data_IF_286443504962
#
_entry.id   IF_286443504962
#
_cell.length_a   1.000
_cell.length_b   1.000
_cell.length_c   1.000
_cell.angle_alpha   90.00
_cell.angle_beta   90.00
_cell.angle_gamma   90.00
#
_symmetry.space_group_name_H-M   'P 1'
#
loop_
_entity.id
_entity.type
_entity.pdbx_description
1 polymer ?
#
# COMPACT_ATOMS: atom_id res chain seq x y z
N UNK A 1 -58.79 3.02 13.06
CA UNK A 1 -58.91 1.64 12.65
C UNK A 1 -57.57 0.82 12.67
N UNK A 2 -57.11 0.04 13.94
CA UNK A 2 -57.65 -1.27 14.15
C UNK A 2 -55.89 -1.78 13.30
N UNK A 3 -55.26 -2.21 13.72
CA UNK A 3 -54.56 -3.56 15.03
C UNK A 3 -53.36 -3.72 14.57
N UNK A 4 -52.14 -3.29 16.11
CA UNK A 4 -51.33 -4.43 16.68
C UNK A 4 -50.70 -6.09 15.58
N UNK A 5 -49.66 -6.19 15.85
CA UNK A 5 -48.93 -7.45 16.66
C UNK A 5 -47.36 -6.87 16.73
N UNK A 6 -47.45 -7.48 17.97
CA UNK A 6 -45.96 -8.15 18.44
C UNK A 6 -45.49 -9.10 17.98
N UNK A 7 -44.50 -9.12 18.14
CA UNK A 7 -43.38 -10.13 18.18
C UNK A 7 -41.96 -10.18 18.94
N UNK A 8 -42.10 -10.67 20.27
CA UNK A 8 -40.76 -11.35 20.47
C UNK A 8 -40.16 -12.26 21.04
N UNK A 9 -39.16 -12.26 20.73
CA UNK A 9 -38.68 -14.21 20.36
C UNK A 9 -37.08 -13.64 21.06
N UNK A 10 -37.18 -14.06 22.23
CA UNK A 10 -35.48 -14.21 23.28
C UNK A 10 -35.65 -15.72 22.95
N UNK A 11 -34.42 -16.12 22.62
CA UNK A 11 -33.59 -17.47 23.07
C UNK A 11 -32.07 -17.40 23.01
N UNK A 12 -31.62 -17.12 24.46
CA UNK A 12 -30.98 -17.51 25.13
C UNK A 12 -30.50 -19.20 25.17
N UNK A 13 -29.01 -19.64 25.10
CA UNK A 13 -28.83 -20.86 25.82
C UNK A 13 -27.42 -20.98 26.09
N UNK A 14 -26.91 -20.89 27.09
CA UNK A 14 -26.11 -21.45 28.13
C UNK A 14 -25.57 -22.48 28.86
N UNK A 15 -24.37 -22.45 28.78
CA UNK A 15 -24.01 -24.19 29.69
C UNK A 15 -23.45 -25.39 29.02
N UNK A 16 -22.30 -25.60 29.46
CA UNK A 16 -21.31 -26.00 30.39
C UNK A 16 -20.27 -27.05 29.63
N UNK A 17 -19.30 -26.49 30.11
CA UNK A 17 -18.00 -27.10 31.19
C UNK A 17 -17.86 -28.73 31.01
N UNK A 18 -16.26 -29.01 31.58
CA UNK A 18 -16.22 -30.13 32.46
C UNK A 18 -15.70 -30.96 31.25
N UNK A 19 -13.59 -30.75 31.46
CA UNK A 19 -13.11 -30.96 32.48
C UNK A 19 -12.13 -33.02 32.32
N UNK A 20 -11.11 -32.41 32.31
CA UNK A 20 -9.88 -33.84 33.03
C UNK A 20 -10.17 -35.29 32.63
N UNK A 21 -9.35 -35.80 32.10
CA UNK A 21 -8.40 -36.69 32.48
C UNK A 21 -7.27 -36.84 31.62
N UNK A 22 -6.19 -36.61 31.87
CA UNK A 22 -4.76 -37.60 32.75
C UNK A 22 -4.86 -38.78 32.19
N UNK A 23 -3.64 -39.20 32.09
CA UNK A 23 -2.54 -40.45 32.19
C UNK A 23 -2.76 -41.38 30.54
N UNK A 24 -1.52 -41.60 30.09
CA UNK A 24 -1.13 -42.83 30.96
C UNK A 24 0.27 -42.91 29.82
N UNK A 25 2.03 -42.76 30.52
CA UNK A 25 2.78 -42.99 29.63
C UNK A 25 3.12 -44.79 29.68
N UNK A 26 3.69 -45.21 28.50
CA UNK A 26 4.23 -46.82 28.31
C UNK A 26 5.70 -46.20 26.90
N UNK A 27 6.64 -46.28 27.44
CA UNK A 27 7.45 -47.00 26.84
C UNK A 27 7.78 -47.87 26.16
N UNK A 28 8.61 -48.38 25.10
CA UNK A 28 8.72 -49.47 24.24
C UNK A 28 9.22 -49.38 23.33
N UNK A 29 11.06 -48.87 23.31
CA UNK A 29 11.88 -49.88 22.29
C UNK A 29 12.09 -49.54 20.99
N UNK A 30 13.71 -49.07 21.06
CA UNK A 30 14.47 -48.84 19.88
C UNK A 30 14.41 -49.43 18.71
N UNK A 31 14.03 -49.65 18.01
CA UNK A 31 15.10 -50.06 16.45
C UNK A 31 15.43 -48.51 15.61
N UNK A 32 17.18 -48.72 15.73
CA UNK A 32 17.87 -48.47 14.69
C UNK A 32 17.46 -48.52 13.06
N UNK A 33 17.14 -47.88 12.90
CA UNK A 33 17.12 -47.44 11.31
C UNK A 33 17.83 -46.64 10.75
N UNK A 34 19.74 -46.94 10.31
CA UNK A 34 20.11 -46.67 9.26
C UNK A 34 19.55 -45.74 8.07
N UNK A 35 19.59 -44.48 8.06
CA UNK A 35 18.73 -44.31 7.03
C UNK A 35 19.85 -43.21 6.28
N UNK A 36 20.32 -43.51 5.34
CA UNK A 36 21.05 -43.05 4.31
C UNK A 36 21.32 -41.96 4.04
N UNK A 37 22.12 -40.77 4.14
CA UNK A 37 21.42 -39.16 3.66
C UNK A 37 21.53 -39.19 1.86
N UNK A 38 20.49 -39.18 1.68
CA UNK A 38 20.22 -38.70 0.62
C UNK A 38 20.41 -37.33 0.20
N UNK A 39 21.45 -36.72 -0.19
CA UNK A 39 22.21 -35.10 -0.44
C UNK A 39 20.94 -34.70 -1.13
N UNK A 40 19.79 -34.05 -0.70
CA UNK A 40 18.96 -32.77 -1.71
C UNK A 40 19.97 -31.94 -1.78
N UNK A 41 19.68 -31.54 -3.61
CA UNK A 41 21.07 -30.57 -4.09
C UNK A 41 20.14 -29.07 -3.33
N UNK A 42 21.22 -28.79 -2.80
CA UNK A 42 21.15 -26.84 -2.12
C UNK A 42 20.20 -26.17 -3.65
N UNK A 43 19.61 -25.85 -3.21
CA UNK A 43 18.93 -24.66 -4.54
C UNK A 43 19.82 -23.78 -4.51
N UNK A 44 20.24 -23.66 -6.13
CA UNK A 44 21.23 -22.82 -6.75
C UNK A 44 20.75 -21.09 -6.18
N UNK A 45 21.51 -20.52 -5.32
CA UNK A 45 21.35 -19.95 -5.20
C UNK A 45 21.26 -18.48 -6.60
N UNK A 46 20.21 -18.13 -7.22
CA UNK A 46 19.93 -17.36 -8.20
C UNK A 46 20.71 -15.94 -7.86
N UNK A 47 21.73 -15.28 -8.51
CA UNK A 47 22.18 -14.50 -7.98
C UNK A 47 21.63 -13.48 -8.71
N UNK A 48 20.43 -12.80 -7.76
CA UNK A 48 19.82 -11.91 -8.37
C UNK A 48 20.02 -10.45 -8.90
N UNK A 49 19.90 -10.49 -10.22
CA UNK A 49 20.92 -9.49 -10.83
C UNK A 49 20.52 -8.17 -10.10
N UNK A 50 21.60 -6.74 -9.29
CA UNK A 50 21.06 -6.46 -8.69
C UNK A 50 20.21 -5.01 -9.64
N UNK A 51 18.92 -4.82 -9.71
CA UNK A 51 18.19 -3.79 -10.43
C UNK A 51 19.26 -2.24 -10.40
N UNK A 52 19.79 -1.84 -11.01
CA UNK A 52 19.73 -0.30 -10.88
C UNK A 52 18.78 0.58 -10.36
N UNK A 53 19.19 1.14 -9.20
CA UNK A 53 18.88 2.06 -8.75
C UNK A 53 18.43 3.89 -9.40
N UNK A 54 17.38 3.70 -9.33
CA UNK A 54 16.54 4.89 -9.83
C UNK A 54 16.99 6.45 -9.06
N UNK A 55 17.57 7.27 -9.21
CA UNK A 55 18.03 8.47 -8.36
C UNK A 55 16.73 9.55 -8.75
N UNK A 56 16.02 9.42 -9.52
CA UNK A 56 15.35 10.37 -9.97
C UNK A 56 14.72 10.86 -8.44
N UNK A 57 13.80 11.96 -8.28
CA UNK A 57 13.10 12.46 -7.53
C UNK A 57 11.83 12.07 -7.04
N UNK A 58 11.04 11.11 -6.18
CA UNK A 58 10.19 10.38 -6.14
C UNK A 58 8.98 11.20 -5.15
N UNK A 59 9.56 12.62 -5.07
CA UNK A 59 7.99 13.23 -4.58
C UNK A 59 8.13 14.67 -5.23
N UNK A 60 7.01 15.26 -5.45
CA UNK A 60 6.42 15.63 -6.26
C UNK A 60 5.57 16.48 -5.62
N UNK A 61 5.87 18.32 -5.77
CA UNK A 61 4.84 18.86 -5.06
C UNK A 61 4.05 20.00 -5.68
N UNK A 62 2.93 20.22 -5.34
CA UNK A 62 1.79 21.18 -5.39
C UNK A 62 1.84 22.48 -5.18
N UNK A 63 1.24 23.55 -5.88
CA UNK A 63 0.98 24.89 -5.27
C UNK A 63 -0.61 24.82 -4.88
N UNK A 64 -0.68 25.66 -4.01
CA UNK A 64 -2.11 25.82 -3.11
C UNK A 64 -3.79 25.48 -4.20
N UNK A 65 -4.19 24.62 -4.22
CA UNK A 65 -5.14 24.10 -5.11
C UNK A 65 -5.01 23.62 -6.41
N UNK A 66 -4.17 23.16 -6.40
CA UNK A 66 -3.49 22.87 -7.72
C UNK A 66 -3.18 21.82 -8.47
N UNK A 67 -3.59 20.97 -9.44
CA UNK A 67 -2.76 19.33 -9.93
C UNK A 67 -1.97 19.81 -10.84
N UNK A 68 -1.41 20.94 -11.45
CA UNK A 68 -0.15 21.37 -12.42
C UNK A 68 0.82 20.81 -11.93
N UNK A 69 1.61 19.90 -13.16
CA UNK A 69 2.87 19.65 -13.08
C UNK A 69 4.17 20.76 -13.24
N UNK A 70 4.90 20.73 -12.21
CA UNK A 70 6.31 21.66 -12.37
C UNK A 70 7.26 21.62 -13.90
N UNK A 71 7.64 22.13 -14.15
CA UNK A 71 8.86 21.66 -15.37
C UNK A 71 9.79 20.59 -14.70
N UNK A 72 10.19 20.85 -13.34
CA UNK A 72 10.89 20.05 -12.80
C UNK A 72 10.56 18.56 -12.46
N UNK A 73 9.22 18.51 -12.00
CA UNK A 73 8.84 17.20 -11.80
C UNK A 73 8.48 17.01 -13.54
N UNK A 74 8.38 17.18 -14.25
CA UNK A 74 7.77 16.70 -15.36
C UNK A 74 9.69 15.82 -16.09
N UNK A 75 10.54 16.62 -15.60
CA UNK A 75 12.00 16.45 -15.89
C UNK A 75 11.76 15.07 -15.21
N UNK A 76 12.16 15.12 -13.99
CA UNK A 76 11.78 13.71 -12.97
C UNK A 76 11.16 12.58 -13.36
N UNK A 77 9.83 12.53 -13.83
CA UNK A 77 9.34 11.73 -14.21
C UNK A 77 9.78 10.78 -15.61
N UNK A 78 9.87 12.14 -16.32
CA UNK A 78 10.71 11.87 -17.66
C UNK A 78 11.69 10.31 -17.28
N UNK A 79 12.46 10.87 -16.51
CA UNK A 79 13.19 9.71 -15.97
C UNK A 79 12.87 8.54 -15.47
N UNK A 80 11.92 8.44 -14.91
CA UNK A 80 11.10 7.49 -14.23
C UNK A 80 10.98 6.61 -15.28
N UNK A 81 10.04 7.54 -16.09
CA UNK A 81 9.16 6.19 -17.46
C UNK A 81 10.24 6.00 -18.47
N UNK A 82 11.63 6.47 -18.52
CA UNK A 82 12.79 5.67 -19.33
C UNK A 82 13.24 4.64 -18.47
N UNK A 83 12.99 4.64 -17.03
CA UNK A 83 13.80 3.73 -16.05
C UNK A 83 12.81 2.42 -15.95
N UNK A 84 11.24 3.21 -15.95
CA UNK A 84 10.36 1.76 -15.65
C UNK A 84 9.90 1.08 -17.56
N UNK A 85 10.43 1.70 -18.18
CA UNK A 85 10.13 1.30 -19.88
C UNK A 85 11.87 0.04 -19.64
N UNK A 86 13.36 0.50 -19.22
CA UNK A 86 14.05 -0.45 -19.33
C UNK A 86 13.64 -2.03 -17.88
N UNK A 87 13.13 -1.46 -17.04
CA UNK A 87 13.00 -2.59 -15.64
C UNK A 87 11.71 -2.22 -15.29
N UNK A 88 10.69 -2.89 -15.90
CA UNK A 88 9.42 -2.95 -15.85
C UNK A 88 8.72 -2.96 -14.01
N UNK A 89 8.10 -2.69 -13.38
CA UNK A 89 7.99 -2.29 -12.06
C UNK A 89 6.60 -1.77 -11.78
N UNK A 90 5.56 -2.74 -10.79
CA UNK A 90 4.46 -2.08 -10.68
C UNK A 90 4.99 -0.49 -9.82
N UNK A 91 4.10 0.41 -9.58
CA UNK A 91 4.58 1.83 -9.44
C UNK A 91 2.98 2.12 -8.42
N UNK A 92 3.14 2.73 -7.33
CA UNK A 92 1.92 3.11 -6.88
C UNK A 92 2.49 4.94 -6.68
N UNK A 93 1.81 5.41 -6.88
CA UNK A 93 0.90 7.06 -6.28
C UNK A 93 0.23 7.36 -5.37
N UNK A 94 1.06 8.14 -4.55
CA UNK A 94 0.08 8.46 -2.90
C UNK A 94 0.20 10.23 -3.48
N UNK A 95 -1.75 10.13 -3.29
CA UNK A 95 -1.84 11.82 -3.42
C UNK A 95 -2.33 12.19 -2.34
N UNK A 96 -1.45 13.42 -1.79
CA UNK A 96 -1.44 14.45 -0.21
C UNK A 96 -2.10 15.78 -0.94
N UNK A 97 -2.91 16.20 0.13
CA UNK A 97 -3.20 17.85 0.47
C UNK A 97 -2.90 17.99 1.84
N UNK A 98 -2.94 19.56 1.88
CA UNK A 98 -2.83 20.06 3.22
C UNK A 98 -4.31 20.02 4.11
N UNK A 99 -4.30 20.69 4.90
CA UNK A 99 -5.22 20.49 5.70
C UNK A 99 -6.40 21.79 5.63
N UNK A 100 -6.13 22.58 4.71
CA UNK A 100 -7.50 23.60 4.47
C UNK A 100 -8.25 22.84 3.88
N UNK A 101 -9.50 23.08 3.98
CA UNK A 101 -10.57 23.25 3.11
C UNK A 101 -11.80 21.58 3.83
N UNK A 102 -12.00 20.78 3.14
CA UNK A 102 -13.20 19.64 3.59
C UNK A 102 -12.18 18.54 3.52
N UNK A 103 -12.37 17.49 4.26
CA UNK A 103 -11.80 15.95 4.23
C UNK A 103 -11.53 15.78 2.95
N UNK A 104 -12.90 15.64 2.10
CA UNK A 104 -13.73 15.04 0.99
C UNK A 104 -13.20 15.55 0.13
N UNK A 105 -12.96 17.04 -0.18
CA UNK A 105 -12.44 17.71 -1.02
C UNK A 105 -10.97 17.52 -1.51
N UNK A 106 -10.41 17.41 -0.47
CA UNK A 106 -8.54 17.36 -0.06
C UNK A 106 -8.20 15.54 -0.78
N UNK A 107 -9.30 15.23 -0.39
CA UNK A 107 -9.28 13.37 -0.82
C UNK A 107 -9.23 13.39 -2.03
N UNK A 108 -10.13 14.15 -2.95
CA UNK A 108 -10.79 14.51 -4.00
C UNK A 108 -9.52 15.10 -4.67
N UNK A 109 -8.80 16.44 -4.26
CA UNK A 109 -7.54 16.59 -4.66
C UNK A 109 -6.15 16.42 -4.95
N UNK A 110 -5.88 14.92 -3.78
CA UNK A 110 -4.70 14.48 -3.75
C UNK A 110 -5.24 13.35 -5.25
N UNK A 111 -6.21 12.67 -5.32
CA UNK A 111 -6.68 11.87 -6.43
C UNK A 111 -6.07 12.59 -7.97
N UNK A 112 -6.67 13.83 -7.70
CA UNK A 112 -6.38 14.19 -9.45
C UNK A 112 -5.00 14.64 -9.14
N UNK A 113 -4.23 15.39 -7.80
CA UNK A 113 -2.69 15.25 -8.36
C UNK A 113 -2.35 13.83 -8.76
N UNK A 114 -2.55 12.50 -7.81
CA UNK A 114 -1.71 11.49 -8.44
C UNK A 114 -2.17 11.19 -9.61
N UNK A 115 -3.60 11.20 -10.08
CA UNK A 115 -3.89 11.34 -11.73
C UNK A 115 -2.98 11.92 -12.58
N UNK A 116 -3.09 12.84 -12.18
CA UNK A 116 -2.13 13.53 -13.11
C UNK A 116 -0.73 13.47 -13.40
N UNK A 117 0.22 12.73 -12.15
CA UNK A 117 1.32 11.93 -12.45
C UNK A 117 1.29 10.55 -13.08
N UNK A 118 0.56 10.17 -13.14
CA UNK A 118 -0.65 9.00 -13.81
C UNK A 118 -0.23 8.57 -15.40
N UNK A 119 -1.33 10.06 -15.42
CA UNK A 119 -1.48 10.56 -17.42
C UNK A 119 -0.08 10.84 -17.74
N UNK A 120 0.75 11.81 -17.25
CA UNK A 120 2.25 12.07 -17.57
C UNK A 120 2.75 10.70 -17.65
N UNK A 121 3.07 9.86 -17.16
CA UNK A 121 3.95 8.84 -16.86
C UNK A 121 3.04 7.73 -18.08
N UNK A 122 2.14 7.67 -18.27
CA UNK A 122 1.43 6.71 -19.41
C UNK A 122 1.76 7.19 -20.71
N UNK A 123 1.51 9.10 -20.76
CA UNK A 123 2.17 9.51 -21.98
C UNK A 123 3.27 9.20 -22.61
N UNK A 124 4.56 8.99 -21.44
CA UNK A 124 5.76 9.12 -21.71
C UNK A 124 5.96 7.38 -22.08
N UNK A 125 4.95 6.51 -22.01
CA UNK A 125 4.92 5.05 -22.27
C UNK A 125 4.66 3.73 -21.42
N UNK A 126 4.28 4.39 -19.96
CA UNK A 126 4.25 3.68 -18.94
C UNK A 126 2.62 2.71 -19.10
N UNK A 127 2.54 1.32 -18.94
CA UNK A 127 1.66 0.95 -18.93
C UNK A 127 0.67 1.67 -17.65
N UNK A 128 -0.60 1.68 -18.21
CA UNK A 128 -1.42 2.49 -17.18
C UNK A 128 -1.79 0.96 -16.07
N UNK A 129 -1.74 0.14 -16.25
CA UNK A 129 -1.88 -1.20 -15.30
C UNK A 129 -0.90 -1.50 -14.65
N UNK A 130 0.33 -1.00 -15.07
CA UNK A 130 0.96 -1.20 -13.88
C UNK A 130 1.19 0.15 -12.60
N UNK A 131 0.45 0.91 -13.22
CA UNK A 131 0.37 2.70 -12.13
C UNK A 131 -0.98 2.20 -11.18
N UNK A 132 -0.95 2.12 -10.12
CA UNK A 132 -2.11 2.20 -8.92
C UNK A 132 -1.90 3.72 -8.56
N UNK A 133 -3.12 4.20 -8.35
CA UNK A 133 -3.34 5.55 -7.67
C UNK A 133 -3.69 5.23 -6.55
N UNK A 134 -3.66 6.10 -5.31
CA UNK A 134 -4.26 6.62 -3.47
C UNK A 134 -4.32 7.70 -3.26
N UNK A 135 -5.26 8.08 -3.18
CA UNK A 135 -5.21 9.36 -2.42
C UNK A 135 -5.52 9.45 -0.68
N UNK A 136 -4.62 9.73 -0.11
CA UNK A 136 -4.89 9.99 1.68
C UNK A 136 -5.29 11.76 2.37
N UNK A 137 -5.58 12.36 1.11
CA UNK A 137 -6.21 13.43 0.99
C UNK A 137 -5.08 14.49 1.91
N UNK A 138 -5.38 14.64 3.20
CA UNK A 138 -5.19 15.65 4.76
C UNK A 138 -4.70 14.38 5.46
N UNK A 139 -4.79 12.92 5.35
CA UNK A 139 -4.94 12.37 6.66
C UNK A 139 -3.22 11.81 7.14
N UNK A 140 -2.89 11.69 5.74
CA UNK A 140 -0.67 11.39 6.08
C UNK A 140 -0.39 12.66 5.63
N UNK A 141 0.17 13.64 6.54
CA UNK A 141 0.78 14.91 6.67
C UNK A 141 2.21 14.62 6.74
N UNK A 142 3.37 14.98 5.88
CA UNK A 142 4.60 14.71 6.11
C UNK A 142 5.13 15.90 6.76
N UNK A 143 4.17 17.11 7.13
CA UNK A 143 4.92 17.79 8.24
C UNK A 143 3.74 18.58 9.04
N UNK A 144 3.43 18.51 10.30
CA UNK A 144 2.69 18.96 10.87
C UNK A 144 3.08 20.53 11.42
N UNK A 145 1.72 21.17 11.23
CA UNK A 145 1.89 22.68 11.55
C UNK A 145 1.39 23.14 10.79
N UNK A 146 0.83 24.58 11.16
CA UNK A 146 -0.56 25.03 10.42
C UNK A 146 -0.12 26.80 9.85
N UNK A 147 0.96 26.14 9.14
CA UNK A 147 1.75 27.83 7.88
C UNK A 147 2.00 27.03 7.01
N UNK A 148 2.35 27.65 5.94
CA UNK A 148 2.69 27.82 4.46
C UNK A 148 4.16 27.02 4.48
N UNK A 149 4.90 26.68 5.21
CA UNK A 149 5.54 25.63 5.16
C UNK A 149 5.56 24.27 5.54
N UNK A 150 4.99 23.82 6.00
CA UNK A 150 4.41 23.07 6.57
C UNK A 150 3.14 22.39 5.50
N UNK A 151 2.05 23.45 4.61
CA UNK A 151 1.41 22.97 3.86
C UNK A 151 1.82 22.80 2.72
N UNK A 152 2.96 23.37 2.26
CA UNK A 152 3.86 23.23 0.86
C UNK A 152 4.60 21.45 0.73
N UNK A 153 4.85 21.23 1.82
CA UNK A 153 5.54 19.60 2.26
C UNK A 153 4.21 18.44 2.27
N UNK A 154 3.17 18.90 2.67
CA UNK A 154 1.91 18.15 2.29
C UNK A 154 1.10 18.13 0.93
N UNK A 155 1.31 19.01 0.37
CA UNK A 155 1.10 19.63 -1.23
C UNK A 155 1.77 18.53 -2.11
N UNK A 156 1.71 17.26 -1.95
CA UNK A 156 2.55 16.53 -2.71
C UNK A 156 1.73 15.08 -3.59
N UNK A 157 2.77 14.49 -4.40
CA UNK A 157 2.40 13.10 -5.05
C UNK A 157 3.38 12.44 -4.10
N UNK A 158 3.41 11.05 -3.63
CA UNK A 158 4.93 10.47 -3.24
C UNK A 158 5.04 9.14 -5.16
N UNK A 159 5.53 8.67 -5.12
CA UNK A 159 5.70 7.36 -6.02
C UNK A 159 7.14 6.71 -5.72
N UNK A 160 6.14 5.43 -5.32
CA UNK A 160 6.87 4.12 -4.59
C UNK A 160 6.72 3.11 -5.72
#
# INVERSE_FOLDING_TARGET
>A
MLLCLAGAGCSSNTTKDSAEAVSTIEDTTVATATVEAEAEPMPEIVEEEAVPVNNAATVFYFEFDKAVLSDETRIALTEHAEFLDAYPAPVRLEGHADERGTREYNMALGERRANTVKEYLVLQGVPASSIEVISYGEEVAASFGSNEASWRMNRRVELK
#
